data_IF_179296941567
#
_entry.id   IF_179296941567
#
_cell.length_a   1.000
_cell.length_b   1.000
_cell.length_c   1.000
_cell.angle_alpha   90.00
_cell.angle_beta   90.00
_cell.angle_gamma   90.00
#
_symmetry.space_group_name_H-M   'P 1'
#
loop_
_entity.id
_entity.type
_entity.pdbx_description
1 polymer ?
#
# COMPACT_ATOMS: atom_id res chain seq x y z
N UNK A 1 -1.34 -4.07 -14.39
CA UNK A 1 -1.55 -3.39 -13.48
C UNK A 1 -2.82 -2.87 -12.67
N UNK A 2 -3.69 -3.13 -11.81
CA UNK A 2 -4.24 -2.24 -11.51
C UNK A 2 -4.05 -1.23 -10.33
N UNK A 3 -4.63 -0.15 -10.47
CA UNK A 3 -3.71 1.10 -9.58
C UNK A 3 -4.40 0.91 -8.80
N UNK A 4 -3.30 1.32 -7.45
CA UNK A 4 -3.56 0.60 -5.95
C UNK A 4 -4.59 1.76 -5.26
N UNK A 5 -4.92 2.42 -5.79
CA UNK A 5 -6.07 3.35 -5.56
C UNK A 5 -7.47 2.74 -5.50
N UNK A 6 -7.55 1.92 -6.38
CA UNK A 6 -8.90 1.20 -6.96
C UNK A 6 -9.18 -0.19 -6.16
N UNK A 7 -7.87 -0.83 -5.45
CA UNK A 7 -8.21 -2.04 -5.21
C UNK A 7 -8.01 -2.20 -3.09
N UNK A 8 -7.49 -1.00 -3.06
CA UNK A 8 -6.91 -0.49 -1.75
C UNK A 8 -8.10 -0.42 -0.59
N UNK A 9 -9.50 0.62 -0.88
CA UNK A 9 -10.51 0.33 -0.39
C UNK A 9 -11.42 -1.67 -0.20
N UNK A 10 -11.31 -1.75 -1.28
CA UNK A 10 -11.77 -3.34 -1.36
C UNK A 10 -10.97 -3.88 -0.19
N UNK A 11 -9.95 -4.03 0.00
CA UNK A 11 -8.97 -4.86 0.57
C UNK A 11 -9.07 -4.60 1.87
N UNK A 12 -9.78 -3.77 2.07
CA UNK A 12 -9.72 -2.77 3.66
C UNK A 12 -10.66 -3.16 3.82
N UNK A 13 -11.98 -3.13 3.32
CA UNK A 13 -13.34 -3.55 3.82
C UNK A 13 -13.38 -5.01 3.89
N UNK A 14 -12.75 -5.57 3.47
CA UNK A 14 -12.92 -7.34 4.19
C UNK A 14 -12.22 -7.75 5.30
N UNK A 15 -11.40 -6.56 5.82
CA UNK A 15 -10.39 -7.04 7.01
C UNK A 15 -11.30 -6.60 8.25
N UNK A 16 -10.91 -7.45 9.39
CA UNK A 16 -11.13 -6.95 10.89
C UNK A 16 -10.39 -5.71 11.17
N UNK A 17 -11.21 -5.36 11.84
CA UNK A 17 -10.54 -4.05 12.90
C UNK A 17 -9.31 -4.29 13.22
N UNK A 18 -8.02 -4.14 12.87
CA UNK A 18 -6.68 -4.15 13.22
C UNK A 18 -5.92 -5.00 12.07
N UNK A 19 -6.84 -5.77 11.05
CA UNK A 19 -6.02 -6.14 10.72
C UNK A 19 -5.38 -5.58 9.25
N UNK A 20 -4.36 -6.45 8.57
CA UNK A 20 -3.35 -5.61 8.03
C UNK A 20 -3.20 -5.95 6.05
N UNK A 21 -3.24 -4.98 5.41
CA UNK A 21 -2.97 -5.79 3.70
C UNK A 21 -1.69 -5.18 3.47
N UNK A 22 -0.85 -6.27 2.52
CA UNK A 22 0.44 -5.65 2.41
C UNK A 22 0.66 -5.48 0.84
N UNK A 23 0.85 -4.28 -0.07
CA UNK A 23 0.76 -4.30 -1.27
C UNK A 23 2.59 -4.22 -1.66
N UNK A 24 2.96 -5.15 -3.15
CA UNK A 24 4.30 -5.40 -3.45
C UNK A 24 4.42 -3.71 -4.35
N UNK A 25 5.38 -2.63 -4.15
CA UNK A 25 5.76 -1.82 -5.43
C UNK A 25 7.08 -1.76 -5.61
N UNK A 26 7.08 -1.19 -6.99
CA UNK A 26 8.37 -0.54 -7.36
C UNK A 26 8.78 1.06 -6.96
N UNK A 27 10.23 0.93 -6.92
CA UNK A 27 10.15 2.56 -6.61
C UNK A 27 9.63 3.65 -7.55
N UNK A 28 9.70 3.36 -8.86
CA UNK A 28 9.24 4.32 -9.62
C UNK A 28 7.65 4.89 -9.40
N UNK A 29 6.90 4.16 -8.72
CA UNK A 29 5.66 3.90 -8.36
C UNK A 29 5.32 4.72 -6.88
N UNK A 30 6.85 4.44 -6.04
CA UNK A 30 6.47 5.52 -4.90
C UNK A 30 7.21 6.75 -4.98
N UNK A 31 7.85 7.19 -6.36
CA UNK A 31 8.60 8.38 -6.76
C UNK A 31 7.83 9.35 -7.11
N UNK A 32 6.50 9.66 -7.28
CA UNK A 32 5.44 10.51 -7.31
C UNK A 32 4.87 10.46 -6.11
N UNK A 33 4.36 11.58 -5.79
CA UNK A 33 2.96 12.07 -4.97
C UNK A 33 1.84 11.11 -5.59
N UNK A 34 1.28 10.32 -4.04
CA UNK A 34 0.34 9.78 -5.24
C UNK A 34 -1.41 10.19 -3.68
N UNK A 35 -1.91 11.01 -4.64
CA UNK A 35 -2.74 11.83 -3.38
C UNK A 35 -4.59 10.74 -3.47
N UNK A 36 -4.66 9.95 -5.07
CA UNK A 36 -5.53 9.28 -4.84
C UNK A 36 -5.35 8.15 -3.70
N UNK A 37 -4.21 7.59 -3.79
CA UNK A 37 -4.07 6.72 -2.76
C UNK A 37 -4.48 6.84 -1.73
N UNK A 38 -3.34 8.26 -1.02
CA UNK A 38 -3.98 9.02 0.36
C UNK A 38 -5.71 8.90 0.71
N UNK A 39 -6.14 9.01 -0.43
CA UNK A 39 -7.98 9.30 -0.13
C UNK A 39 -8.23 8.27 -0.17
N UNK A 40 -8.26 6.99 -0.97
CA UNK A 40 -8.69 5.70 -0.79
C UNK A 40 -8.69 5.41 0.56
N UNK A 41 -7.23 5.51 1.04
CA UNK A 41 -6.96 5.10 2.42
C UNK A 41 -8.00 5.39 3.35
N UNK A 42 -7.34 6.79 3.12
CA UNK A 42 -8.67 7.64 4.04
C UNK A 42 -10.26 7.19 4.02
N UNK A 43 -10.38 6.93 3.09
CA UNK A 43 -11.99 6.69 2.84
C UNK A 43 -12.55 5.38 3.44
N UNK A 44 -11.38 4.41 3.30
CA UNK A 44 -11.40 2.97 3.73
C UNK A 44 -11.53 2.66 5.60
N UNK A 45 -10.51 3.58 5.81
CA UNK A 45 -10.72 3.62 7.48
C UNK A 45 -9.46 3.21 7.62
N UNK A 46 -8.30 3.53 6.77
CA UNK A 46 -7.20 2.73 7.07
C UNK A 46 -6.19 3.52 7.24
N UNK A 47 -4.67 3.14 7.41
CA UNK A 47 -3.55 3.85 7.46
C UNK A 47 -2.17 3.17 6.94
N UNK A 48 -1.37 3.76 6.49
CA UNK A 48 0.16 3.05 6.17
C UNK A 48 0.75 3.09 7.54
N UNK A 49 1.27 1.87 7.91
CA UNK A 49 1.55 1.71 9.14
C UNK A 49 3.03 1.46 8.50
N UNK A 50 3.63 1.14 7.80
CA UNK A 50 4.38 1.10 7.23
C UNK A 50 4.82 0.98 6.14
N UNK A 51 6.37 1.13 5.39
CA UNK A 51 6.87 1.08 4.11
C UNK A 51 7.97 0.23 4.23
N UNK A 52 8.59 -1.08 3.87
CA UNK A 52 9.64 -2.35 3.77
C UNK A 52 9.77 -2.24 2.70
N UNK A 53 11.40 -1.18 2.58
CA UNK A 53 12.20 -1.25 1.26
C UNK A 53 12.86 -2.76 1.40
N UNK A 54 13.25 -3.33 0.18
CA UNK A 54 13.93 -4.56 -0.05
C UNK A 54 14.56 -4.33 -1.34
N UNK A 55 15.41 -5.16 -1.97
CA UNK A 55 16.24 -5.49 -2.46
C UNK A 55 16.27 -6.88 -3.58
N UNK A 56 15.52 -7.52 -4.30
CA UNK A 56 15.89 -8.94 -4.85
C UNK A 56 17.61 -8.99 -5.49
N UNK A 57 17.94 -10.32 -5.27
CA UNK A 57 18.83 -10.61 -6.22
C UNK A 57 19.56 -10.28 -7.54
N UNK A 58 20.26 -9.29 -7.59
CA UNK A 58 21.06 -9.27 -9.27
C UNK A 58 19.66 -7.73 -9.73
N UNK A 59 18.89 -7.06 -8.75
CA UNK A 59 18.19 -6.12 -9.14
C UNK A 59 19.27 -4.83 -8.61
N UNK A 60 19.33 -3.59 -9.31
CA UNK A 60 20.16 -2.68 -8.94
C UNK A 60 18.35 -1.77 -8.53
N UNK A 61 17.08 -1.68 -8.57
CA UNK A 61 16.12 -0.87 -8.16
C UNK A 61 15.86 -1.44 -6.87
N UNK A 62 15.32 -0.76 -6.20
CA UNK A 62 14.79 -1.02 -4.42
C UNK A 62 13.04 -1.25 -4.78
N UNK A 63 12.39 -2.23 -4.02
CA UNK A 63 11.04 -2.34 -4.16
C UNK A 63 10.53 -2.25 -2.68
N UNK A 64 9.68 -2.21 -2.81
CA UNK A 64 8.30 -1.91 -1.13
C UNK A 64 7.42 -2.92 -1.28
N UNK A 65 7.29 -2.94 -0.33
CA UNK A 65 6.01 -3.46 0.90
C UNK A 65 5.95 -2.41 1.61
N UNK A 66 4.13 -2.12 1.08
CA UNK A 66 3.13 -0.98 2.20
C UNK A 66 2.67 -1.51 2.88
N UNK A 67 2.67 -1.48 3.94
CA UNK A 67 1.96 -2.20 5.04
C UNK A 67 0.50 -1.03 5.17
N UNK A 68 -0.74 -1.48 4.99
CA UNK A 68 -1.99 -0.85 5.13
C UNK A 68 -2.62 -1.57 6.22
N UNK A 69 -2.90 -1.05 7.19
CA UNK A 69 -3.74 -1.48 9.06
C UNK A 69 -5.36 -0.73 8.21
N UNK A 70 -6.30 -1.25 8.86
CA UNK A 70 -7.75 -1.21 9.07
C UNK A 70 -7.10 -0.92 10.30
N UNK A 71 -8.03 0.72 10.63
CA UNK A 71 -8.15 1.42 12.29
C UNK A 71 -9.93 0.49 12.35
N UNK A 72 -9.36 0.29 13.85
CA UNK A 72 -10.33 -0.40 14.49
C UNK A 72 -11.48 0.57 15.09
#
# INVERSE_FOLDING_TARGET
MGQLENILPQCLNILSGGGVFLAWQSAGQLARPRPAVDAALRKAGGELAETFPYRLPGEAEDRYILVFKKRG
#
